data_IF_038804542105
#
_entry.id   IF_038804542105
#
_cell.length_a   1.000
_cell.length_b   1.000
_cell.length_c   1.000
_cell.angle_alpha   90.00
_cell.angle_beta   90.00
_cell.angle_gamma   90.00
#
_symmetry.space_group_name_H-M   'P 1'
#
loop_
_entity.id
_entity.type
_entity.pdbx_description
1 polymer ?
#
# COMPACT_ATOMS: atom_id res chain seq x y z
N UNK A 1 23.73 8.08 -7.64
CA UNK A 1 22.82 8.39 -8.27
C UNK A 1 21.99 7.83 -7.78
N UNK A 2 20.66 8.20 -7.34
CA UNK A 2 19.59 7.39 -7.04
C UNK A 2 18.47 7.97 -8.33
N UNK A 3 18.09 6.99 -9.42
CA UNK A 3 17.01 8.00 -10.05
C UNK A 3 15.60 7.83 -9.19
N UNK A 4 14.55 8.89 -9.91
CA UNK A 4 13.15 9.03 -9.20
C UNK A 4 12.53 8.04 -10.24
N UNK A 5 12.12 6.71 -9.61
CA UNK A 5 10.90 6.11 -10.46
C UNK A 5 9.60 7.05 -10.56
N UNK A 6 8.86 7.22 -11.85
CA UNK A 6 7.56 7.86 -11.99
C UNK A 6 6.29 6.76 -12.22
N UNK A 7 4.96 7.05 -11.72
CA UNK A 7 4.03 6.11 -11.97
C UNK A 7 3.11 7.78 -11.67
N UNK A 8 1.89 7.19 -12.01
CA UNK A 8 0.53 7.90 -12.07
C UNK A 8 0.04 8.04 -10.73
N UNK A 9 0.10 6.90 -9.84
CA UNK A 9 -0.77 6.79 -8.45
C UNK A 9 0.77 5.66 -7.75
N UNK A 10 0.98 6.51 -6.59
CA UNK A 10 2.25 6.03 -5.80
C UNK A 10 0.86 5.89 -4.42
N UNK A 11 1.05 4.19 -4.03
CA UNK A 11 0.22 4.13 -2.54
C UNK A 11 1.29 3.80 -1.64
N UNK A 12 1.23 4.19 -0.44
CA UNK A 12 1.46 4.12 0.90
C UNK A 12 1.35 3.28 1.88
N UNK A 13 1.04 1.99 2.16
CA UNK A 13 0.75 0.87 2.47
C UNK A 13 -0.05 -0.37 2.03
N UNK A 14 0.23 -1.26 2.42
CA UNK A 14 0.05 -2.70 1.13
C UNK A 14 -0.77 -3.18 1.94
N UNK A 15 -2.14 -2.86 2.74
CA UNK A 15 -2.82 -3.55 3.39
C UNK A 15 -4.07 -3.81 2.65
N UNK A 16 -5.32 -3.90 3.09
CA UNK A 16 -6.64 -4.41 2.28
C UNK A 16 -6.59 -3.13 1.19
N UNK A 17 -6.67 -1.73 2.14
CA UNK A 17 -7.22 -0.35 1.61
C UNK A 17 -6.40 0.07 0.28
N UNK A 18 -4.79 -0.28 0.61
CA UNK A 18 -3.99 -0.05 -0.41
C UNK A 18 -3.99 -1.06 -1.54
N UNK A 19 -4.00 -2.49 -1.49
CA UNK A 19 -4.10 -3.65 -2.35
C UNK A 19 -5.62 -3.30 -3.51
N UNK A 20 -6.74 -2.90 -2.80
CA UNK A 20 -7.82 -2.39 -3.36
C UNK A 20 -7.78 -1.35 -4.24
N UNK A 21 -7.56 -0.67 -3.94
CA UNK A 21 -7.21 0.88 -4.72
C UNK A 21 -6.37 0.74 -5.57
N UNK A 22 -5.06 -0.01 -5.42
CA UNK A 22 -3.86 -0.52 -6.64
C UNK A 22 -5.07 -1.18 -7.90
N UNK A 23 -5.71 -2.10 -7.13
CA UNK A 23 -6.60 -3.12 -8.12
C UNK A 23 -7.05 -2.19 -9.15
N UNK A 24 -7.99 -1.10 -8.95
CA UNK A 24 -8.77 -0.45 -9.71
C UNK A 24 -7.71 1.28 -10.61
N UNK A 25 -6.54 1.32 -10.22
CA UNK A 25 -5.91 2.24 -10.89
C UNK A 25 -5.07 1.30 -11.60
N UNK A 26 -4.88 0.07 -11.43
CA UNK A 26 -3.74 -0.55 -12.25
C UNK A 26 -4.81 -0.97 -13.71
N UNK A 27 -6.29 -1.06 -12.96
CA UNK A 27 -7.54 -1.68 -14.25
C UNK A 27 -7.38 -0.84 -14.98
N UNK A 28 -7.14 0.75 -14.52
CA UNK A 28 -7.73 1.66 -15.31
C UNK A 28 -6.37 2.09 -16.23
N UNK A 29 -5.40 1.36 -16.32
CA UNK A 29 -4.00 1.97 -17.05
C UNK A 29 -3.25 2.74 -16.74
N UNK A 30 -3.74 3.33 -15.19
CA UNK A 30 -2.51 3.84 -14.69
C UNK A 30 -1.53 3.13 -13.71
N UNK A 31 -0.44 3.83 -14.10
CA UNK A 31 0.78 2.88 -13.46
C UNK A 31 0.79 2.95 -11.87
N UNK A 32 1.24 2.49 -11.30
CA UNK A 32 0.31 1.94 -9.86
C UNK A 32 1.48 1.62 -9.30
N UNK A 33 2.06 1.98 -7.93
CA UNK A 33 3.07 1.14 -7.34
C UNK A 33 2.21 1.28 -5.95
N UNK A 34 3.04 0.50 -5.12
CA UNK A 34 2.83 0.20 -3.78
C UNK A 34 4.14 -0.15 -3.15
N UNK A 35 3.64 0.71 -1.79
CA UNK A 35 4.82 0.92 -1.02
C UNK A 35 5.13 0.34 0.43
N UNK A 36 5.20 -0.44 0.76
CA UNK A 36 4.80 -1.25 2.35
C UNK A 36 6.11 -1.68 2.69
N UNK A 37 6.07 -1.07 4.30
CA UNK A 37 7.56 -1.43 5.00
C UNK A 37 7.98 -3.02 5.19
N UNK A 38 6.58 -3.72 5.76
CA UNK A 38 6.76 -5.47 5.53
C UNK A 38 5.13 -5.56 5.14
N UNK A 39 5.49 -6.67 4.25
CA UNK A 39 4.55 -7.41 3.37
C UNK A 39 3.77 -8.14 4.23
N UNK A 40 3.93 -8.44 6.13
CA UNK A 40 3.35 -9.05 6.39
C UNK A 40 2.58 -7.93 7.70
N UNK A 41 2.42 -6.59 7.88
CA UNK A 41 2.08 -5.71 8.66
C UNK A 41 0.83 -5.39 8.01
N UNK A 42 -0.16 -5.45 9.28
CA UNK A 42 -1.38 -5.41 8.71
C UNK A 42 -2.62 -5.25 9.59
N UNK A 43 -3.47 -5.20 10.27
CA UNK A 43 -4.80 -5.32 10.77
C UNK A 43 -5.47 -6.82 10.21
N UNK A 44 -5.42 -6.97 8.86
CA UNK A 44 -5.87 -8.18 8.45
C UNK A 44 -4.45 -9.35 8.11
N UNK A 45 -3.30 -8.85 8.42
CA UNK A 45 -2.53 -9.87 8.28
C UNK A 45 -2.23 -10.79 9.60
N UNK A 46 -3.10 -10.22 10.37
CA UNK A 46 -2.86 -10.99 11.76
C UNK A 46 -4.00 -11.38 12.44
N UNK A 47 -5.00 -11.06 11.03
CA UNK A 47 -6.67 -11.96 11.91
C UNK A 47 -6.53 -13.48 11.45
N UNK A 48 -6.66 -14.56 12.28
CA UNK A 48 -6.54 -16.03 12.10
C UNK A 48 -7.75 -16.03 11.06
N UNK A 49 -8.61 -15.84 10.91
CA UNK A 49 -10.02 -16.16 10.71
C UNK A 49 -11.14 -14.50 9.66
N UNK A 50 -11.79 -14.84 8.62
CA UNK A 50 -11.90 -14.00 8.46
C UNK A 50 -13.38 -14.28 7.88
N UNK A 51 -14.45 -13.65 8.64
CA UNK A 51 -16.02 -14.42 9.05
C UNK A 51 -17.21 -13.24 7.83
N UNK A 52 -16.47 -11.72 7.97
CA UNK A 52 -17.48 -11.09 7.79
C UNK A 52 -16.96 -9.85 6.34
N UNK A 53 -16.30 -10.32 5.63
CA UNK A 53 -15.56 -9.79 4.48
C UNK A 53 -16.57 -10.55 2.93
N UNK A 54 -17.32 -9.03 3.04
CA UNK A 54 -18.44 -10.14 1.36
C UNK A 54 -17.80 -10.53 0.44
N UNK A 55 -17.85 -11.71 -0.33
CA UNK A 55 -17.44 -12.39 -1.07
C UNK A 55 -16.18 -13.49 -1.09
N UNK A 56 -16.02 -13.54 0.43
CA UNK A 56 -15.17 -14.87 0.84
C UNK A 56 -16.06 -15.59 1.85
N UNK A 57 -15.85 -17.09 1.58
CA UNK A 57 -16.62 -17.66 2.37
C UNK A 57 -15.72 -19.14 2.68
N UNK A 58 -15.40 -19.36 3.53
CA UNK A 58 -14.37 -20.82 3.56
C UNK A 58 -13.56 -20.53 5.09
N UNK A 59 -12.71 -20.96 5.37
CA UNK A 59 -11.66 -20.65 6.38
C UNK A 59 -10.44 -19.98 6.19
N UNK A 60 -10.65 -18.67 5.27
CA UNK A 60 -9.56 -18.08 4.80
C UNK A 60 -8.99 -17.11 6.23
N UNK A 61 -7.86 -16.97 6.47
CA UNK A 61 -6.68 -16.33 7.18
C UNK A 61 -6.39 -14.91 6.58
N UNK A 62 -6.72 -13.94 7.60
CA UNK A 62 -6.28 -12.70 7.21
C UNK A 62 -5.01 -12.41 5.99
N UNK A 63 -3.89 -13.29 6.34
CA UNK A 63 -2.86 -13.28 5.70
C UNK A 63 -3.08 -13.79 4.27
N UNK A 64 -3.67 -15.36 4.48
CA UNK A 64 -3.85 -15.44 3.08
C UNK A 64 -4.97 -14.51 2.24
N UNK A 65 -5.97 -13.70 2.76
CA UNK A 65 -6.60 -12.53 2.18
C UNK A 65 -5.68 -12.25 1.58
N UNK A 66 -5.33 -11.26 2.67
CA UNK A 66 -4.31 -10.06 1.86
C UNK A 66 -3.26 -10.92 0.84
N UNK A 67 -2.88 -12.37 0.87
CA UNK A 67 -1.93 -12.55 -0.17
C UNK A 67 -2.92 -12.36 -1.73
N UNK A 68 -3.85 -12.50 -1.51
CA UNK A 68 -4.76 -12.66 -2.50
C UNK A 68 -5.32 -11.16 -3.46
N UNK A 69 -5.59 -10.38 -2.19
CA UNK A 69 -5.50 -8.99 -3.00
C UNK A 69 -4.64 -8.71 -3.73
N UNK A 70 -3.53 -8.86 -2.66
CA UNK A 70 -2.09 -8.53 -3.66
C UNK A 70 -1.51 -8.68 -4.90
N UNK A 71 -1.88 -10.12 -4.66
CA UNK A 71 -1.82 -10.74 -6.34
C UNK A 71 -2.87 -10.39 -7.22
N UNK A 72 -3.57 -9.98 -7.23
CA UNK A 72 -4.53 -9.58 -7.50
C UNK A 72 -4.50 -8.24 -8.01
N UNK A 73 -3.93 -7.58 -7.30
CA UNK A 73 -3.51 -6.15 -8.04
C UNK A 73 -2.57 -6.00 -8.93
N UNK A 74 -1.24 -6.59 -8.76
CA UNK A 74 -0.24 -6.97 -9.86
C UNK A 74 -0.57 -8.03 -11.14
N UNK A 75 -1.63 -8.71 -10.69
CA UNK A 75 -2.08 -8.97 -11.97
C UNK A 75 -2.71 -8.15 -12.87
N UNK A 76 -2.95 -7.22 -12.55
CA UNK A 76 -3.36 -6.05 -13.25
C UNK A 76 -2.92 -5.13 -14.12
N UNK A 77 -1.35 -5.10 -13.42
CA UNK A 77 0.12 -4.53 -14.04
C UNK A 77 0.60 -3.50 -12.45
N UNK A 78 -0.23 -3.28 -11.13
CA UNK A 78 0.38 -2.92 -10.23
C UNK A 78 1.87 -3.25 -9.87
N UNK A 79 3.11 -2.58 -8.84
CA UNK A 79 4.12 -2.65 -8.86
C UNK A 79 3.65 -2.81 -7.22
N UNK A 80 4.81 -3.84 -6.62
CA UNK A 80 4.60 -3.98 -5.18
C UNK A 80 6.36 -3.87 -4.79
N UNK A 81 6.11 -3.11 -4.17
CA UNK A 81 7.63 -2.67 -3.14
C UNK A 81 7.74 -2.91 -2.01
N UNK A 82 8.89 -3.40 -1.33
CA UNK A 82 8.71 -3.24 -0.08
C UNK A 82 9.85 -2.25 0.41
N UNK A 83 9.42 -1.09 0.98
CA UNK A 83 9.81 -0.13 0.92
C UNK A 83 9.60 0.92 2.32
N UNK A 84 10.80 1.64 3.09
CA UNK A 84 10.06 2.13 4.28
C UNK A 84 9.92 3.34 3.88
N UNK A 85 8.86 4.20 4.20
CA UNK A 85 8.98 5.66 3.55
C UNK A 85 9.10 6.45 4.75
N UNK A 86 9.86 7.53 4.75
CA UNK A 86 10.59 8.35 5.78
C UNK A 86 10.48 9.74 5.29
N UNK A 87 10.19 10.33 3.99
CA UNK A 87 9.57 12.15 3.58
C UNK A 87 8.92 11.83 2.69
N UNK A 88 7.45 13.02 2.59
CA UNK A 88 7.38 12.86 1.31
C UNK A 88 7.67 14.71 1.07
N UNK A 89 7.76 14.79 0.18
CA UNK A 89 7.53 16.53 -0.67
C UNK A 89 6.75 16.60 -1.50
N UNK A 90 5.69 17.68 -1.15
CA UNK A 90 4.32 17.68 -2.20
C UNK A 90 4.86 19.35 -2.96
N UNK A 91 4.63 19.20 -4.18
CA UNK A 91 4.62 19.87 -4.95
C UNK A 91 3.35 20.44 -5.99
N UNK A 92 3.36 20.57 -6.64
CA UNK A 92 1.55 21.14 -7.79
C UNK A 92 1.60 19.99 -8.86
N UNK A 93 2.93 19.77 -9.34
CA UNK A 93 2.73 18.66 -10.37
C UNK A 93 3.12 17.41 -9.99
N UNK A 94 3.98 16.97 -9.18
CA UNK A 94 4.75 16.09 -8.37
C UNK A 94 4.26 15.93 -7.04
N UNK A 95 4.03 14.64 -6.02
CA UNK A 95 4.09 13.94 -5.11
C UNK A 95 4.87 12.98 -5.12
N UNK A 96 6.28 13.43 -3.89
CA UNK A 96 7.40 12.93 -4.12
C UNK A 96 7.48 11.95 -2.59
N UNK A 97 8.24 10.43 -3.01
CA UNK A 97 7.97 9.60 -1.87
C UNK A 97 9.69 9.77 -1.57
N UNK A 98 10.11 9.73 -0.41
CA UNK A 98 11.50 9.36 -0.28
C UNK A 98 11.64 7.76 0.78
N UNK A 99 12.46 7.16 0.49
CA UNK A 99 13.05 5.61 0.87
C UNK A 99 14.29 5.37 1.08
N UNK A 100 14.71 4.44 1.81
CA UNK A 100 15.82 3.63 1.18
C UNK A 100 16.62 3.33 0.34
N UNK A 101 15.68 2.55 -0.54
CA UNK A 101 15.15 1.68 -1.30
C UNK A 101 15.06 2.89 -2.52
N UNK A 102 14.77 3.86 -2.49
CA UNK A 102 14.62 4.67 -3.67
C UNK A 102 13.38 5.84 -3.51
N UNK A 103 13.76 6.58 -5.01
CA UNK A 103 12.87 8.04 -4.14
C UNK A 103 11.21 7.36 -5.65
N UNK A 104 10.31 7.89 -5.41
CA UNK A 104 9.28 7.64 -6.28
C UNK A 104 8.66 8.84 -5.98
N UNK A 105 7.99 9.45 -7.55
CA UNK A 105 7.33 10.27 -7.91
C UNK A 105 6.22 9.77 -8.47
N UNK A 106 4.72 10.08 -7.71
CA UNK A 106 3.96 10.06 -8.08
C UNK A 106 2.67 11.61 -8.78
N UNK A 107 1.81 11.85 -9.55
CA UNK A 107 0.93 12.55 -9.79
C UNK A 107 -0.24 12.57 -8.06
N UNK A 108 -0.24 11.13 -8.24
CA UNK A 108 -1.15 10.55 -7.17
C UNK A 108 -0.56 10.42 -5.98
N UNK A 109 -0.74 10.69 -4.78
CA UNK A 109 -0.48 10.02 -3.53
C UNK A 109 -1.14 9.61 -2.89
N UNK A 110 -1.58 8.12 -2.44
CA UNK A 110 -3.05 7.70 -1.72
C UNK A 110 -1.80 7.30 -0.18
N UNK A 111 -2.64 7.49 0.83
CA UNK A 111 -2.04 7.08 2.29
C UNK A 111 -2.97 5.88 2.68
N UNK A 112 -2.45 4.65 2.30
CA UNK A 112 -3.55 3.66 3.59
C UNK A 112 -2.51 2.76 4.46
N UNK A 113 -1.80 3.92 5.34
CA UNK A 113 -1.20 3.23 6.12
C UNK A 113 -1.31 2.52 7.42
N UNK A 114 -2.95 2.34 7.62
CA UNK A 114 -3.28 2.09 8.69
C UNK A 114 -3.23 2.46 9.89
N UNK A 115 -3.23 1.86 10.97
CA UNK A 115 -2.69 1.67 12.20
C UNK A 115 -2.33 1.14 13.19
N UNK A 116 -2.43 -0.30 12.94
CA UNK A 116 -1.79 -1.29 13.59
C UNK A 116 -0.41 -1.40 14.03
N UNK A 117 -0.49 -1.48 15.41
CA UNK A 117 0.64 -1.97 15.71
C UNK A 117 1.84 -0.34 15.87
N UNK A 118 0.71 0.70 15.69
CA UNK A 118 1.83 2.01 15.95
C UNK A 118 1.98 2.65 17.30
N UNK A 119 3.17 3.02 17.49
CA UNK A 119 3.09 4.09 18.71
C UNK A 119 2.40 5.29 18.64
N UNK A 120 2.04 5.99 19.60
CA UNK A 120 1.61 7.15 19.71
C UNK A 120 2.85 8.17 19.48
N UNK A 121 2.83 9.04 18.52
CA UNK A 121 3.93 9.77 18.08
C UNK A 121 3.49 11.41 18.26
N UNK A 122 2.33 11.40 18.16
CA UNK A 122 1.86 13.06 17.79
C UNK A 122 1.10 13.54 19.06
N UNK A 123 1.31 14.64 19.26
CA UNK A 123 0.41 15.27 20.39
C UNK A 123 -1.03 14.85 20.20
N UNK A 124 -1.68 14.32 21.43
CA UNK A 124 -2.87 14.24 21.49
C UNK A 124 -3.86 13.07 20.74
N UNK A 125 -2.65 12.35 20.39
CA UNK A 125 -2.84 10.94 19.50
C UNK A 125 -2.98 9.78 20.67
N UNK A 126 -4.72 9.25 20.78
CA UNK A 126 -4.50 8.46 22.19
C UNK A 126 -5.35 7.69 21.57
#
# INVERSE_FOLDING_TARGET
MTEMEKFDVVIIGGGPAGCSCALYTARSNLSTIILDKNSAVGALAITHKIANYPGVAGDFSGEELLKIMRDQSISYGAKYQQAQVYGISMSQSEKIVYTPEGIFAGKTLVLATGAMGRASTLPGEN
#
